data_IF_506297829820
#
_entry.id   IF_506297829820
#
_cell.length_a   1.000
_cell.length_b   1.000
_cell.length_c   1.000
_cell.angle_alpha   90.00
_cell.angle_beta   90.00
_cell.angle_gamma   90.00
#
_symmetry.space_group_name_H-M   'P 1'
#
loop_
_entity.id
_entity.type
_entity.pdbx_description
1 polymer ?
#
# COMPACT_ATOMS: atom_id res chain seq x y z
N UNK A 1 26.44 -10.76 18.38
CA UNK A 1 25.13 -11.43 17.65
C UNK A 1 23.71 -11.38 18.25
N UNK A 2 22.79 -10.35 18.23
CA UNK A 2 21.77 -10.09 18.38
C UNK A 2 20.66 -11.20 17.45
N UNK A 3 20.16 -12.51 18.14
CA UNK A 3 19.34 -12.80 17.49
C UNK A 3 18.03 -12.78 17.56
N UNK A 4 17.63 -12.25 16.37
CA UNK A 4 15.91 -11.52 15.79
C UNK A 4 15.00 -12.27 16.14
N UNK A 5 14.29 -12.74 16.66
CA UNK A 5 13.15 -13.82 17.15
C UNK A 5 11.93 -13.07 16.22
N UNK A 6 11.79 -13.80 15.22
CA UNK A 6 10.78 -14.05 15.03
C UNK A 6 9.47 -14.84 15.19
N UNK A 7 8.21 -13.95 15.81
CA UNK A 7 7.09 -14.97 16.11
C UNK A 7 5.77 -15.31 15.21
N UNK A 8 6.09 -16.12 14.11
CA UNK A 8 4.59 -15.79 13.30
C UNK A 8 3.71 -16.83 14.15
N UNK A 9 2.79 -15.94 14.56
CA UNK A 9 1.39 -16.33 15.25
C UNK A 9 0.33 -16.35 14.62
N UNK A 10 -0.07 -17.36 13.92
CA UNK A 10 -1.44 -18.10 13.67
C UNK A 10 -2.64 -18.16 13.98
N UNK A 11 -2.77 -17.03 15.00
CA UNK A 11 -3.90 -17.68 16.10
C UNK A 11 -5.36 -16.48 15.01
N UNK A 12 -5.97 -17.52 14.43
CA UNK A 12 -7.58 -17.20 14.04
C UNK A 12 -8.24 -17.30 15.02
N UNK A 13 -8.94 -16.35 16.09
CA UNK A 13 -10.04 -16.69 17.19
C UNK A 13 -11.12 -16.96 16.20
N UNK A 14 -11.41 -18.38 16.17
CA UNK A 14 -12.83 -19.10 15.77
C UNK A 14 -13.55 -18.97 17.38
N UNK A 15 -14.41 -17.55 17.15
CA UNK A 15 -15.54 -17.69 18.56
C UNK A 15 -16.27 -18.96 18.33
N UNK A 16 -16.30 -20.02 19.08
CA UNK A 16 -17.27 -21.39 18.99
C UNK A 16 -18.45 -20.44 19.41
N UNK A 17 -19.40 -21.02 18.28
CA UNK A 17 -20.68 -20.65 18.29
C UNK A 17 -21.69 -21.52 19.54
N UNK A 18 -21.83 -21.51 20.60
CA UNK A 18 -23.19 -22.31 20.86
C UNK A 18 -24.50 -22.38 20.19
N UNK A 19 -25.27 -23.69 19.65
CA UNK A 19 -25.86 -23.74 19.26
C UNK A 19 -27.17 -23.60 20.11
N UNK A 20 -28.46 -22.56 19.81
CA UNK A 20 -29.75 -22.31 19.88
C UNK A 20 -30.48 -23.49 19.62
N UNK A 21 -31.69 -23.31 20.39
CA UNK A 21 -32.79 -24.39 20.43
C UNK A 21 -33.69 -23.99 19.37
N UNK A 22 -34.25 -25.44 19.11
CA UNK A 22 -35.14 -25.71 17.46
C UNK A 22 -36.48 -25.02 18.38
N UNK A 23 -37.41 -24.09 17.15
CA UNK A 23 -38.23 -23.18 17.24
C UNK A 23 -38.89 -23.06 15.95
N UNK A 24 -40.03 -23.57 15.44
CA UNK A 24 -40.91 -23.09 14.80
C UNK A 24 -40.37 -22.49 13.10
N UNK A 25 -41.21 -23.29 11.96
CA UNK A 25 -40.89 -22.77 10.93
C UNK A 25 -42.33 -21.81 10.41
N UNK A 26 -41.62 -20.01 10.25
CA UNK A 26 -42.17 -19.23 9.66
C UNK A 26 -41.40 -18.74 8.06
N UNK A 27 -42.10 -19.05 7.57
CA UNK A 27 -41.90 -18.45 5.72
C UNK A 27 -41.37 -17.15 5.80
N UNK A 28 -39.86 -16.70 5.92
CA UNK A 28 -39.54 -15.20 5.30
C UNK A 28 -40.47 -15.01 4.07
N UNK A 29 -41.15 -13.79 4.20
CA UNK A 29 -41.58 -12.70 3.09
C UNK A 29 -40.25 -12.45 2.53
N UNK A 30 -40.23 -12.82 1.11
CA UNK A 30 -39.28 -12.35 0.61
C UNK A 30 -39.07 -10.67 -0.19
N UNK A 31 -38.92 -9.43 1.10
CA UNK A 31 -38.50 -8.45 0.76
C UNK A 31 -37.28 -8.80 -0.44
N UNK A 32 -37.90 -8.07 -1.39
CA UNK A 32 -36.20 -8.05 -2.19
C UNK A 32 -35.76 -6.74 -2.36
N UNK A 33 -35.13 -6.70 -1.14
CA UNK A 33 -33.84 -6.07 -1.10
C UNK A 33 -32.77 -5.69 -1.92
N UNK A 34 -32.81 -4.55 -3.17
CA UNK A 34 -31.66 -4.26 -3.93
C UNK A 34 -30.46 -4.36 -3.19
N UNK A 35 -29.64 -4.71 -3.32
CA UNK A 35 -28.49 -4.62 -2.74
C UNK A 35 -28.61 -2.73 -2.66
N UNK A 36 -28.36 -2.01 -1.81
CA UNK A 36 -28.10 -0.48 -1.68
C UNK A 36 -26.62 -0.46 -2.16
N UNK A 37 -26.36 0.11 -2.94
CA UNK A 37 -25.23 0.30 -3.52
C UNK A 37 -24.71 1.53 -3.20
N UNK A 38 -23.37 1.99 -3.26
CA UNK A 38 -22.54 2.46 -2.11
C UNK A 38 -22.36 4.24 -2.82
N UNK A 39 -22.44 5.32 -2.37
CA UNK A 39 -22.86 6.55 -2.91
C UNK A 39 -21.81 7.12 -2.07
N UNK A 40 -20.18 7.37 -2.14
CA UNK A 40 -19.58 8.37 -1.36
C UNK A 40 -20.21 9.61 -1.35
N UNK A 41 -20.11 10.90 -0.34
CA UNK A 41 -20.23 12.01 -0.37
C UNK A 41 -19.16 12.66 -0.80
N UNK A 42 -17.51 12.00 -0.13
CA UNK A 42 -15.85 12.47 -0.14
C UNK A 42 -15.51 11.28 -0.69
N UNK A 43 -14.63 11.59 -1.62
CA UNK A 43 -13.92 10.87 -2.28
C UNK A 43 -12.18 11.45 -2.18
N UNK A 44 -11.28 11.16 -1.68
CA UNK A 44 -9.98 11.34 -1.54
C UNK A 44 -8.81 10.23 -3.16
N UNK A 45 -8.94 11.08 -3.27
CA UNK A 45 -7.83 10.77 -4.87
C UNK A 45 -6.62 10.35 -4.54
N UNK A 46 -5.48 9.25 -4.15
CA UNK A 46 -4.54 9.03 -3.77
C UNK A 46 -3.57 9.12 -5.52
N UNK A 47 -3.05 10.01 -6.13
CA UNK A 47 -2.49 9.79 -7.19
C UNK A 47 -0.66 9.02 -7.34
N UNK A 48 -0.39 8.56 -8.13
CA UNK A 48 1.15 8.39 -8.07
C UNK A 48 1.77 9.46 -8.71
N UNK A 49 3.16 9.77 -8.01
CA UNK A 49 4.21 10.00 -8.46
C UNK A 49 4.74 9.75 -9.89
N UNK A 50 4.60 10.52 -10.64
CA UNK A 50 4.58 10.05 -11.88
C UNK A 50 6.83 9.60 -11.85
N UNK A 51 7.29 8.90 -12.62
CA UNK A 51 8.93 9.03 -12.73
C UNK A 51 9.14 10.11 -13.21
N UNK A 52 8.92 10.89 -14.53
CA UNK A 52 8.99 12.05 -14.75
C UNK A 52 9.20 13.20 -14.40
N UNK A 53 7.48 13.40 -13.14
CA UNK A 53 7.31 14.30 -11.60
C UNK A 53 8.94 14.22 -10.79
N UNK A 54 9.12 12.50 -10.22
CA UNK A 54 10.45 12.67 -9.47
C UNK A 54 11.08 12.58 -10.10
N UNK A 55 12.04 12.73 -10.91
CA UNK A 55 13.22 13.50 -12.03
C UNK A 55 13.19 14.81 -11.85
N UNK A 56 11.91 15.51 -12.57
CA UNK A 56 11.52 16.83 -12.28
C UNK A 56 12.04 17.35 -11.11
N UNK A 57 11.40 16.71 -9.85
CA UNK A 57 11.89 17.81 -8.35
C UNK A 57 12.99 17.15 -8.11
N UNK A 58 13.16 16.62 -8.23
CA UNK A 58 15.07 15.78 -7.90
C UNK A 58 16.13 17.32 -8.48
N UNK A 59 16.25 17.57 -9.92
CA UNK A 59 16.85 18.38 -10.42
C UNK A 59 16.59 19.84 -10.49
N UNK A 60 14.96 20.38 -9.91
CA UNK A 60 14.48 21.26 -9.85
C UNK A 60 15.35 21.92 -8.56
N UNK A 61 15.97 21.46 -7.72
CA UNK A 61 17.00 22.21 -6.50
C UNK A 61 17.91 22.72 -7.04
N UNK A 62 18.43 21.67 -8.31
CA UNK A 62 19.71 21.98 -9.04
C UNK A 62 19.82 23.07 -9.53
N UNK A 63 18.52 23.69 -10.42
CA UNK A 63 18.38 24.65 -11.30
C UNK A 63 18.32 24.49 -12.73
N UNK A 64 18.72 22.65 -12.72
CA UNK A 64 18.59 22.27 -14.15
C UNK A 64 17.39 22.34 -14.87
N UNK A 65 17.90 23.07 -16.12
CA UNK A 65 16.89 23.43 -17.06
C UNK A 65 16.67 21.91 -18.00
N UNK A 66 15.17 22.47 -18.42
CA UNK A 66 14.90 21.37 -19.40
C UNK A 66 15.36 20.39 -20.30
N UNK A 67 16.44 20.98 -20.96
CA UNK A 67 17.08 20.47 -21.81
C UNK A 67 18.29 19.45 -21.24
N UNK A 68 18.83 20.46 -20.45
CA UNK A 68 19.93 19.27 -19.40
C UNK A 68 19.72 18.45 -18.68
N UNK A 69 18.30 18.22 -18.43
CA UNK A 69 16.81 17.06 -17.86
C UNK A 69 16.81 16.09 -18.95
N UNK A 70 16.51 16.47 -20.01
CA UNK A 70 16.77 15.69 -21.30
C UNK A 70 18.09 14.64 -21.04
N UNK A 71 18.91 15.36 -21.06
CA UNK A 71 20.51 15.00 -21.73
C UNK A 71 20.44 13.91 -20.37
N UNK A 72 20.75 14.22 -18.97
CA UNK A 72 21.19 13.59 -17.76
C UNK A 72 20.30 12.04 -18.11
N UNK A 73 18.76 12.64 -18.13
CA UNK A 73 17.92 11.29 -18.04
C UNK A 73 18.62 10.04 -19.61
N UNK A 74 18.78 10.78 -20.73
CA UNK A 74 19.68 10.14 -21.69
C UNK A 74 20.86 9.27 -21.07
N UNK A 75 21.66 9.76 -20.23
CA UNK A 75 22.63 9.34 -19.96
C UNK A 75 22.67 8.27 -18.82
N UNK A 76 21.50 8.09 -18.41
CA UNK A 76 20.82 7.47 -17.29
C UNK A 76 20.17 6.13 -17.82
N UNK A 77 19.90 5.87 -19.68
CA UNK A 77 19.38 5.46 -20.30
C UNK A 77 18.37 5.24 -20.25
N UNK A 78 17.22 6.82 -20.31
CA UNK A 78 16.17 6.91 -19.79
C UNK A 78 15.67 7.49 -20.95
N UNK A 79 14.22 7.33 -21.70
CA UNK A 79 13.95 8.66 -22.70
C UNK A 79 12.87 9.55 -21.91
N UNK A 80 13.53 10.91 -21.81
CA UNK A 80 12.65 12.53 -21.81
C UNK A 80 11.39 11.75 -22.43
N UNK A 81 11.08 12.34 -23.70
CA UNK A 81 9.46 11.77 -24.09
C UNK A 81 8.95 11.33 -23.85
N UNK A 82 9.21 9.81 -23.49
CA UNK A 82 8.91 8.89 -23.41
C UNK A 82 8.51 8.61 -21.75
N UNK A 83 9.09 9.47 -21.03
CA UNK A 83 8.81 9.75 -19.53
C UNK A 83 6.80 10.79 -19.47
N UNK A 84 7.79 12.07 -20.35
CA UNK A 84 6.78 13.06 -20.39
C UNK A 84 5.03 12.25 -20.92
N UNK A 85 5.58 11.66 -21.94
CA UNK A 85 4.06 10.95 -22.83
C UNK A 85 3.15 10.51 -21.82
N UNK A 86 3.73 9.44 -20.75
CA UNK A 86 3.66 8.72 -20.02
C UNK A 86 3.07 9.45 -18.43
N UNK A 87 3.41 10.38 -18.76
CA UNK A 87 3.18 11.68 -17.31
C UNK A 87 1.58 12.01 -18.35
N UNK A 88 1.52 12.16 -19.37
CA UNK A 88 0.51 13.02 -19.89
C UNK A 88 -0.48 11.87 -19.74
N UNK A 89 -0.66 10.67 -19.94
CA UNK A 89 -1.66 10.06 -20.07
C UNK A 89 -2.03 9.53 -18.55
N UNK A 90 -1.22 9.46 -17.95
CA UNK A 90 -1.44 9.54 -16.46
C UNK A 90 -2.28 10.41 -16.10
N UNK A 91 -1.99 11.80 -15.77
CA UNK A 91 -2.42 12.58 -15.60
C UNK A 91 -3.71 13.16 -16.57
N UNK A 92 -4.00 13.17 -17.76
CA UNK A 92 -5.49 12.52 -18.59
C UNK A 92 -6.71 12.02 -17.94
N UNK A 93 -5.62 10.67 -17.29
CA UNK A 93 -6.48 8.93 -16.83
C UNK A 93 -6.92 9.80 -15.24
N UNK A 94 -5.88 10.50 -14.40
CA UNK A 94 -6.86 11.34 -13.02
C UNK A 94 -7.29 12.46 -13.17
N UNK A 95 -7.38 12.97 -13.87
CA UNK A 95 -8.73 14.46 -14.96
C UNK A 95 -9.59 13.45 -14.81
N UNK A 96 -9.90 12.76 -15.64
CA UNK A 96 -10.98 11.70 -16.09
C UNK A 96 -11.74 11.14 -14.94
N UNK A 97 -11.13 10.77 -14.07
CA UNK A 97 -11.55 10.58 -12.86
C UNK A 97 -11.94 11.23 -11.68
N UNK A 98 -11.23 12.64 -11.44
CA UNK A 98 -11.48 13.39 -10.62
C UNK A 98 -12.95 14.11 -11.07
N UNK A 99 -12.73 14.84 -12.52
CA UNK A 99 -13.93 15.60 -13.00
C UNK A 99 -15.19 14.22 -13.13
N UNK A 100 -15.29 13.02 -13.63
CA UNK A 100 -16.64 12.29 -13.18
C UNK A 100 -17.19 11.98 -11.90
N UNK A 101 -16.30 12.27 -10.87
CA UNK A 101 -16.44 12.18 -9.92
C UNK A 101 -17.38 13.99 -9.23
N UNK A 102 -16.54 14.67 -9.62
CA UNK A 102 -17.29 16.23 -9.38
C UNK A 102 -18.02 16.15 -10.21
N UNK A 103 -18.69 15.86 -10.88
CA UNK A 103 -19.72 15.91 -11.63
C UNK A 103 -20.97 14.83 -11.54
N UNK A 104 -20.76 14.34 -10.28
CA UNK A 104 -22.05 13.80 -9.76
C UNK A 104 -22.30 14.38 -8.35
N UNK A 105 -21.29 15.32 -8.07
CA UNK A 105 -21.73 16.41 -7.00
C UNK A 105 -20.64 15.61 -5.86
N UNK A 106 -19.57 15.02 -5.66
CA UNK A 106 -18.68 14.25 -4.78
C UNK A 106 -17.50 15.55 -4.76
N UNK A 107 -17.52 15.61 -3.46
CA UNK A 107 -16.54 16.05 -2.96
C UNK A 107 -15.06 15.68 -2.86
N UNK A 108 -14.17 16.00 -3.79
CA UNK A 108 -12.89 15.46 -4.09
C UNK A 108 -11.35 16.18 -3.79
N UNK A 109 -10.63 15.55 -2.96
CA UNK A 109 -9.24 15.87 -2.40
C UNK A 109 -8.53 14.81 -3.05
N UNK A 110 -7.43 15.34 -3.81
CA UNK A 110 -6.58 14.85 -5.03
C UNK A 110 -5.21 14.78 -4.29
N UNK A 111 -4.47 13.80 -3.78
CA UNK A 111 -3.68 13.75 -2.65
C UNK A 111 -2.21 13.22 -3.50
N UNK A 112 -1.15 13.51 -3.04
CA UNK A 112 -0.15 12.62 -3.43
C UNK A 112 0.43 12.02 -1.91
N UNK A 113 1.98 10.97 -2.27
CA UNK A 113 2.27 10.63 -1.09
C UNK A 113 2.65 11.13 -0.04
N UNK A 114 3.22 12.47 -0.30
CA UNK A 114 3.60 13.78 1.00
C UNK A 114 2.30 13.77 1.87
N UNK A 115 1.59 14.21 0.86
CA UNK A 115 0.16 14.77 1.77
C UNK A 115 -1.19 13.79 2.13
N UNK A 116 -0.65 12.25 1.93
CA UNK A 116 -1.94 11.45 2.07
C UNK A 116 -1.60 11.24 3.58
N UNK A 117 -2.77 11.00 4.09
CA UNK A 117 -2.11 10.82 5.89
C UNK A 117 -3.70 10.07 6.30
N UNK A 118 -3.46 10.22 7.66
CA UNK A 118 -4.72 9.65 8.46
C UNK A 118 -5.58 10.30 8.51
N UNK A 119 -5.41 11.57 8.51
CA UNK A 119 -6.67 13.05 8.25
C UNK A 119 -7.43 12.53 7.01
N UNK A 120 -6.66 12.56 5.95
CA UNK A 120 -7.24 12.44 4.95
C UNK A 120 -8.18 11.27 4.78
N UNK A 121 -7.11 10.01 5.29
CA UNK A 121 -8.35 9.00 5.27
C UNK A 121 -9.81 9.08 6.19
N UNK A 122 -9.71 9.90 7.19
CA UNK A 122 -10.93 10.08 8.38
C UNK A 122 -11.85 10.69 7.32
N UNK A 123 -11.65 11.61 6.74
CA UNK A 123 -12.04 12.72 6.33
C UNK A 123 -13.12 12.29 4.86
N UNK A 124 -12.65 11.34 4.26
CA UNK A 124 -13.23 10.08 2.72
C UNK A 124 -14.09 9.52 3.43
N UNK A 125 -14.98 8.91 2.48
CA UNK A 125 -16.11 8.00 2.67
C UNK A 125 -15.57 6.42 1.81
N UNK A 126 -14.73 6.70 0.80
CA UNK A 126 -13.60 6.12 -0.06
C UNK A 126 -12.50 6.34 -0.49
N UNK A 127 -11.46 5.78 -0.48
CA UNK A 127 -10.75 6.44 -1.26
C UNK A 127 -10.35 5.52 -2.64
N UNK A 128 -10.07 5.83 -3.61
CA UNK A 128 -9.41 5.83 -5.14
C UNK A 128 -7.93 5.82 -5.24
N UNK A 129 -7.52 5.19 -5.36
CA UNK A 129 -6.07 4.84 -5.81
C UNK A 129 -5.81 5.13 -7.15
N UNK A 130 -5.18 5.91 -7.83
CA UNK A 130 -5.34 6.50 -8.87
C UNK A 130 -3.69 6.29 -9.68
N UNK A 131 -2.99 4.57 -10.49
CA UNK A 131 -1.95 4.52 -10.66
C UNK A 131 -2.08 2.86 -10.52
N UNK A 132 -1.20 2.41 -10.48
CA UNK A 132 -0.90 0.84 -10.82
C UNK A 132 -0.90 0.34 -8.84
N UNK A 133 -0.78 -1.36 -8.99
CA UNK A 133 -0.49 -1.55 -7.76
C UNK A 133 0.22 -1.23 -6.69
N UNK A 134 1.15 -0.47 -7.51
CA UNK A 134 2.20 0.12 -6.17
C UNK A 134 1.27 1.42 -4.74
N UNK A 135 0.57 2.05 -5.86
CA UNK A 135 -0.21 3.32 -5.70
C UNK A 135 -1.67 2.43 -4.58
N UNK A 136 -2.09 1.47 -4.93
CA UNK A 136 -3.10 0.60 -4.31
C UNK A 136 -2.32 0.19 -3.06
N UNK A 137 -1.61 0.09 -3.00
CA UNK A 137 -0.76 -0.54 -1.59
C UNK A 137 -0.39 0.50 -0.79
N UNK A 138 0.20 2.08 -1.68
CA UNK A 138 0.22 2.77 -0.85
C UNK A 138 -1.12 3.63 -0.35
N UNK A 139 -2.26 3.58 -0.69
CA UNK A 139 -3.58 4.05 -0.46
C UNK A 139 -4.21 3.47 0.82
N UNK A 140 -4.03 1.92 0.55
CA UNK A 140 -4.09 1.04 1.50
C UNK A 140 -3.23 0.84 2.65
N UNK A 141 -2.42 1.08 2.52
CA UNK A 141 -1.66 1.09 4.08
C UNK A 141 -1.83 1.97 4.79
N UNK A 142 -2.96 3.13 4.82
CA UNK A 142 -3.61 3.64 5.82
C UNK A 142 -4.65 3.59 6.23
N UNK A 143 -5.39 3.07 5.58
CA UNK A 143 -6.59 2.34 5.52
C UNK A 143 -6.49 1.17 6.95
N UNK A 144 -7.17 1.41 8.20
CA UNK A 144 -6.86 0.67 9.12
C UNK A 144 -8.73 0.25 9.14
N UNK A 145 -9.45 1.05 8.87
CA UNK A 145 -10.90 0.11 8.84
C UNK A 145 -11.44 -0.19 8.14
N UNK A 146 -11.99 -1.35 8.26
CA UNK A 146 -12.42 -2.54 7.10
C UNK A 146 -13.62 -2.05 6.77
N UNK A 147 -14.80 -0.86 7.49
CA UNK A 147 -15.48 -0.57 6.25
C UNK A 147 -15.24 0.94 5.41
N UNK A 148 -13.85 1.23 5.28
CA UNK A 148 -13.50 1.92 4.09
C UNK A 148 -13.19 1.81 3.13
N UNK A 149 -13.42 1.44 2.10
CA UNK A 149 -13.61 1.06 0.65
C UNK A 149 -12.37 1.65 0.27
N UNK A 150 -11.60 0.62 -0.75
CA UNK A 150 -10.47 1.13 -1.30
C UNK A 150 -10.33 0.93 -2.54
N UNK A 151 -10.76 1.55 -3.70
CA UNK A 151 -10.98 1.13 -5.04
C UNK A 151 -9.97 1.29 -6.28
N UNK A 152 -8.92 0.45 -6.89
CA UNK A 152 -8.23 1.07 -7.59
C UNK A 152 -8.26 1.32 -8.87
N UNK A 153 -7.62 2.44 -9.27
CA UNK A 153 -8.05 2.62 -11.43
C UNK A 153 -6.54 2.91 -11.60
N UNK A 154 -6.44 1.92 -12.87
CA UNK A 154 -5.49 1.98 -13.39
C UNK A 154 -4.78 3.14 -14.14
N UNK A 155 -4.19 3.98 -13.88
CA UNK A 155 -4.05 5.29 -15.17
C UNK A 155 -3.42 5.16 -16.51
N UNK A 156 -2.47 3.94 -16.52
CA UNK A 156 -1.60 3.59 -17.41
C UNK A 156 -1.59 2.41 -17.91
N UNK A 157 -2.57 1.65 -18.27
CA UNK A 157 -3.00 -0.19 -18.45
C UNK A 157 -2.23 -0.45 -19.36
N UNK A 158 -1.58 0.32 -20.40
CA UNK A 158 -0.90 0.01 -21.60
C UNK A 158 0.69 -0.43 -21.15
N UNK A 159 1.23 0.23 -19.72
CA UNK A 159 2.01 0.04 -19.42
C UNK A 159 2.58 -1.05 -18.48
N UNK A 160 1.39 -1.12 -17.30
CA UNK A 160 1.46 -1.66 -16.18
C UNK A 160 0.32 -2.57 -15.95
N UNK A 161 0.04 -3.73 -15.58
CA UNK A 161 -0.85 -4.72 -15.10
C UNK A 161 -1.12 -3.73 -13.47
N UNK A 162 -2.99 -3.96 -13.95
CA UNK A 162 -3.15 -3.34 -12.23
C UNK A 162 -4.08 -4.68 -11.84
N UNK A 163 -3.45 -5.80 -11.09
CA UNK A 163 -3.97 -6.94 -10.36
C UNK A 163 -5.00 -6.56 -9.36
N UNK A 164 -4.92 -5.60 -8.74
CA UNK A 164 -5.67 -4.94 -7.48
C UNK A 164 -6.91 -3.81 -7.99
N UNK A 165 -6.24 -3.43 -9.47
CA UNK A 165 -7.32 -2.49 -9.78
C UNK A 165 -8.32 -3.10 -10.36
N UNK A 166 -10.07 -1.96 -10.67
CA UNK A 166 -10.48 -2.28 -11.55
C UNK A 166 -9.97 -2.55 -12.85
N UNK A 167 -10.71 -3.11 -13.65
CA UNK A 167 -10.98 -4.09 -15.11
C UNK A 167 -10.76 -2.86 -16.05
N UNK A 168 -9.56 -3.03 -17.12
CA UNK A 168 -8.72 -1.74 -17.75
C UNK A 168 -9.54 -0.88 -18.52
N UNK A 169 -11.03 -1.74 -18.31
CA UNK A 169 -11.91 -0.49 -19.41
C UNK A 169 -12.65 0.59 -18.62
N UNK A 170 -12.74 0.81 -17.31
CA UNK A 170 -13.28 1.73 -16.07
C UNK A 170 -11.80 2.72 -16.40
N UNK A 171 -10.91 2.47 -16.64
CA UNK A 171 -10.07 3.65 -16.83
C UNK A 171 -10.45 4.57 -17.78
N UNK A 172 -10.91 4.42 -18.97
CA UNK A 172 -11.37 5.40 -19.69
C UNK A 172 -12.99 5.35 -20.11
N UNK A 173 -13.87 4.56 -18.80
CA UNK A 173 -15.24 4.59 -18.58
C UNK A 173 -15.27 4.77 -17.33
N UNK A 174 -14.95 5.43 -16.73
CA UNK A 174 -14.95 5.79 -15.26
C UNK A 174 -16.34 5.97 -14.85
N UNK A 175 -16.94 6.93 -15.23
CA UNK A 175 -18.63 7.31 -15.28
C UNK A 175 -18.98 5.82 -15.19
N UNK A 176 -19.06 5.22 -16.12
CA UNK A 176 -19.73 3.59 -15.74
C UNK A 176 -19.04 2.61 -14.51
N UNK A 177 -18.38 2.78 -14.42
CA UNK A 177 -18.08 2.12 -12.95
C UNK A 177 -18.38 2.62 -12.05
N UNK A 178 -18.63 4.55 -11.36
CA UNK A 178 -19.48 4.87 -11.05
C UNK A 178 -20.87 4.50 -10.49
N UNK A 179 -21.56 4.32 -11.63
CA UNK A 179 -22.64 3.97 -11.78
C UNK A 179 -23.02 2.85 -11.27
N UNK A 180 -22.21 1.45 -12.04
CA UNK A 180 -22.26 0.59 -11.15
C UNK A 180 -22.20 0.66 -9.75
N UNK A 181 -21.11 1.12 -9.15
CA UNK A 181 -21.08 0.45 -8.04
C UNK A 181 -22.43 1.70 -7.15
N UNK A 182 -22.93 2.71 -7.61
CA UNK A 182 -24.38 3.37 -6.73
C UNK A 182 -25.47 2.44 -6.95
N UNK A 183 -25.22 1.22 -8.04
CA UNK A 183 -26.41 0.37 -8.03
C UNK A 183 -25.89 -1.03 -7.21
N UNK A 184 -24.75 -1.19 -6.72
CA UNK A 184 -24.49 -1.97 -5.79
C UNK A 184 -24.07 -3.58 -7.11
N UNK A 185 -23.60 -2.80 -8.42
CA UNK A 185 -22.98 -4.31 -9.15
C UNK A 185 -21.57 -4.52 -9.07
N UNK A 186 -20.78 -3.76 -8.08
CA UNK A 186 -19.96 -4.57 -7.39
C UNK A 186 -19.70 -5.01 -6.58
N UNK A 187 -18.84 -6.33 -5.98
CA UNK A 187 -18.40 -7.31 -4.99
C UNK A 187 -17.24 -6.32 -4.34
N UNK A 188 -17.62 -6.30 -3.04
CA UNK A 188 -16.62 -6.02 -2.26
C UNK A 188 -15.80 -6.97 -2.02
N UNK A 189 -14.22 -7.25 -2.10
CA UNK A 189 -13.18 -8.01 -1.71
C UNK A 189 -12.63 -7.72 -0.62
N UNK A 190 -12.81 -8.76 0.44
CA UNK A 190 -12.06 -8.52 1.64
C UNK A 190 -10.37 -9.25 1.36
N UNK A 191 -9.60 -8.40 1.77
CA UNK A 191 -8.47 -8.99 1.38
C UNK A 191 -7.50 -8.98 2.70
N UNK A 192 -7.13 -10.14 3.50
CA UNK A 192 -5.95 -10.10 4.65
C UNK A 192 -5.13 -9.26 4.19
N UNK A 193 -4.60 -9.01 5.43
CA UNK A 193 -3.47 -8.78 5.76
C UNK A 193 -2.20 -8.97 7.27
N UNK A 194 -1.13 -8.59 7.05
CA UNK A 194 -0.15 -9.50 8.06
C UNK A 194 -0.54 -8.28 9.11
N UNK A 195 -0.30 -9.08 10.23
CA UNK A 195 -0.05 -7.68 10.97
C UNK A 195 1.23 -8.33 12.03
N UNK A 196 1.88 -7.61 12.61
CA UNK A 196 3.50 -7.63 13.02
C UNK A 196 3.59 -6.90 14.59
N UNK A 197 4.24 -8.00 15.16
CA UNK A 197 4.83 -8.03 16.66
C UNK A 197 6.17 -7.99 16.38
N UNK A 198 6.91 -6.68 17.33
CA UNK A 198 8.33 -6.60 17.26
C UNK A 198 8.76 -6.71 19.00
N UNK A 199 9.92 -7.66 19.21
CA UNK A 199 10.01 -7.62 20.40
C UNK A 199 11.65 -7.80 20.46
N UNK A 200 12.49 -7.15 21.53
CA UNK A 200 13.84 -6.97 21.40
C UNK A 200 14.38 -5.97 21.90
N UNK A 201 15.68 -4.86 21.40
CA UNK A 201 16.23 -3.96 21.41
C UNK A 201 17.07 -3.33 20.60
N UNK A 202 16.69 -2.16 20.80
CA UNK A 202 17.65 -1.18 19.43
C UNK A 202 16.45 -1.22 18.53
N UNK A 203 15.33 -1.42 18.72
CA UNK A 203 13.70 -1.60 17.68
C UNK A 203 13.72 0.09 17.68
N UNK A 204 13.39 0.25 16.30
CA UNK A 204 12.89 1.59 15.72
C UNK A 204 11.61 1.38 15.82
N UNK A 205 10.31 1.88 16.43
CA UNK A 205 8.97 1.76 16.73
C UNK A 205 8.38 2.52 15.77
N UNK A 206 9.10 3.66 14.99
CA UNK A 206 8.44 4.48 13.87
C UNK A 206 8.32 4.28 12.59
N UNK A 207 7.62 3.63 12.06
CA UNK A 207 7.81 2.89 10.83
C UNK A 207 8.27 4.08 9.68
N UNK A 208 9.11 3.61 8.74
CA UNK A 208 9.51 4.65 7.89
C UNK A 208 9.34 4.09 6.38
N UNK A 209 8.31 5.03 5.73
CA UNK A 209 8.48 4.53 4.30
C UNK A 209 10.13 5.04 3.52
N UNK A 210 10.66 3.91 3.35
CA UNK A 210 11.59 3.53 2.49
C UNK A 210 11.73 4.07 0.78
N UNK A 211 10.55 4.56 0.24
CA UNK A 211 10.34 5.25 -1.06
C UNK A 211 10.80 6.93 -0.83
N UNK A 212 10.92 7.42 0.44
CA UNK A 212 11.21 8.32 1.25
C UNK A 212 12.56 8.89 0.82
N UNK A 213 12.82 7.70 1.43
CA UNK A 213 14.62 7.24 1.89
C UNK A 213 15.96 6.80 0.67
N UNK A 214 15.76 7.03 -0.19
CA UNK A 214 16.39 6.83 -1.34
C UNK A 214 17.90 6.86 -0.64
N UNK A 215 18.59 6.85 0.33
CA UNK A 215 19.71 6.69 1.04
C UNK A 215 20.92 6.44 -0.44
N UNK A 216 21.74 7.12 -0.24
CA UNK A 216 23.01 6.39 -0.94
C UNK A 216 23.72 5.18 -0.20
N UNK A 217 24.66 4.67 -0.99
CA UNK A 217 25.37 3.13 0.18
C UNK A 217 26.01 3.62 1.06
N UNK A 218 26.61 5.20 1.36
CA UNK A 218 26.96 6.09 1.88
C UNK A 218 26.14 6.57 3.34
N UNK A 219 24.83 7.32 2.70
CA UNK A 219 23.88 7.11 3.67
C UNK A 219 23.13 6.04 4.43
N UNK A 220 23.91 4.74 4.01
CA UNK A 220 22.77 3.75 4.47
C UNK A 220 24.23 3.10 5.39
N UNK A 221 25.31 2.95 5.28
CA UNK A 221 26.42 2.74 6.03
C UNK A 221 26.13 3.66 7.20
N UNK A 222 26.60 5.36 7.26
CA UNK A 222 26.08 5.81 8.13
C UNK A 222 24.89 6.07 9.22
N UNK A 223 23.87 5.57 8.61
CA UNK A 223 22.49 5.18 9.31
C UNK A 223 22.52 4.12 9.84
N UNK A 224 23.40 3.29 9.67
CA UNK A 224 23.44 1.99 10.18
C UNK A 224 25.18 2.09 11.13
N UNK A 225 25.85 2.84 10.93
CA UNK A 225 27.64 2.85 11.28
C UNK A 225 27.78 4.09 11.82
N UNK A 226 26.75 5.17 11.79
CA UNK A 226 27.11 6.22 12.94
C UNK A 226 26.35 6.13 14.20
N UNK A 227 26.84 5.54 15.18
CA UNK A 227 26.95 6.24 16.78
C UNK A 227 27.29 7.75 16.87
N UNK A 228 26.47 8.41 16.07
CA UNK A 228 26.51 9.65 16.14
C UNK A 228 24.92 10.63 16.70
N UNK A 229 24.70 10.99 17.66
CA UNK A 229 23.96 11.63 18.42
C UNK A 229 22.88 12.73 17.54
N UNK A 230 21.75 11.48 17.31
CA UNK A 230 20.66 12.73 17.75
C UNK A 230 20.15 11.65 18.22
N UNK A 231 19.48 11.89 19.78
CA UNK A 231 18.90 11.12 21.14
C UNK A 231 17.26 10.38 20.31
N UNK A 232 17.76 9.17 19.83
CA UNK A 232 16.52 8.52 19.12
C UNK A 232 16.85 7.56 20.29
N UNK A 233 15.89 7.36 21.62
CA UNK A 233 15.92 6.76 22.14
C UNK A 233 15.47 5.05 21.49
N UNK A 234 16.49 4.27 21.93
CA UNK A 234 16.37 3.22 21.04
C UNK A 234 15.96 2.40 22.05
N UNK A 235 14.22 1.95 21.97
CA UNK A 235 13.74 1.75 22.90
C UNK A 235 14.31 0.10 23.33
N UNK A 236 14.21 -0.21 24.44
CA UNK A 236 14.30 -1.74 24.78
C UNK A 236 12.73 -1.93 25.14
N UNK A 237 12.16 -2.93 24.46
CA UNK A 237 10.82 -2.89 24.48
C UNK A 237 10.83 -4.57 24.96
N UNK A 238 10.25 -4.50 25.89
CA UNK A 238 9.93 -5.51 26.91
C UNK A 238 8.93 -6.65 26.75
N UNK A 239 8.95 -7.39 26.18
CA UNK A 239 7.80 -8.39 25.41
C UNK A 239 7.42 -7.60 23.79
N UNK A 240 6.21 -8.69 23.23
CA UNK A 240 5.94 -8.63 21.89
C UNK A 240 4.84 -7.30 21.84
N UNK A 241 5.49 -6.34 21.11
CA UNK A 241 4.74 -4.53 20.62
C UNK A 241 4.20 -4.96 19.18
N UNK A 242 2.92 -4.68 18.92
CA UNK A 242 2.42 -4.46 17.84
C UNK A 242 2.81 -3.35 17.33
N UNK A 243 3.33 -3.55 15.23
CA UNK A 243 3.36 -2.04 14.92
C UNK A 243 1.94 -2.22 14.46
N UNK A 244 1.84 -0.73 14.09
CA UNK A 244 0.18 -0.30 13.76
C UNK A 244 0.38 -0.09 12.42
N UNK A 245 1.36 -0.88 11.51
CA UNK A 245 0.93 -1.00 9.89
C UNK A 245 0.92 -2.15 9.92
N UNK A 246 0.27 -2.73 8.37
CA UNK A 246 -0.50 -4.05 8.12
C UNK A 246 0.40 -4.01 6.75
N UNK A 247 0.80 -5.18 6.75
CA UNK A 247 1.24 -5.27 5.37
C UNK A 247 -0.27 -6.14 4.43
N UNK A 248 -0.15 -5.44 3.23
CA UNK A 248 -1.36 -6.41 2.29
C UNK A 248 -0.42 -7.30 1.79
N UNK A 249 0.85 -7.21 0.96
CA UNK A 249 0.95 -8.26 -0.02
C UNK A 249 2.10 -9.15 1.00
N UNK A 250 3.38 -8.43 1.27
CA UNK A 250 4.08 -9.27 2.43
C UNK A 250 5.07 -8.81 3.07
N UNK A 251 5.39 -9.46 4.18
CA UNK A 251 6.95 -8.66 5.29
C UNK A 251 7.72 -9.59 4.86
N UNK A 252 8.72 -8.82 4.22
CA UNK A 252 10.55 -9.20 3.90
C UNK A 252 11.31 -8.68 5.39
N UNK A 253 12.20 -9.66 5.76
CA UNK A 253 12.67 -10.10 7.00
C UNK A 253 14.52 -10.31 6.19
N UNK A 254 15.46 -9.71 6.59
CA UNK A 254 16.70 -9.82 5.99
C UNK A 254 18.01 -8.67 6.33
N UNK A 255 19.10 -8.90 6.18
CA UNK A 255 20.21 -8.49 6.30
C UNK A 255 19.46 -6.94 5.61
N UNK A 256 20.20 -6.07 6.06
CA UNK A 256 20.96 -4.76 5.46
C UNK A 256 21.37 -4.27 4.27
N UNK A 257 22.38 -5.26 4.12
CA UNK A 257 23.81 -5.28 3.71
C UNK A 257 23.27 -6.72 2.44
N UNK A 258 23.48 -6.33 1.34
CA UNK A 258 22.97 -7.14 0.24
C UNK A 258 24.44 -8.42 -0.12
N UNK A 259 25.46 -8.14 0.42
CA UNK A 259 26.45 -9.04 0.46
C UNK A 259 26.24 -10.28 1.58
N UNK A 260 25.55 -10.04 1.99
CA UNK A 260 25.41 -10.71 3.52
C UNK A 260 24.11 -11.50 3.77
N UNK A 261 24.60 -12.93 4.26
CA UNK A 261 23.80 -13.95 4.22
C UNK A 261 23.05 -13.82 6.07
N UNK A 262 20.98 -13.66 5.63
CA UNK A 262 20.50 -13.74 7.05
C UNK A 262 20.81 -15.00 7.98
N UNK A 263 20.59 -14.82 8.60
CA UNK A 263 20.80 -15.96 9.82
C UNK A 263 19.68 -15.92 10.88
N UNK A 264 18.98 -17.00 10.58
CA UNK A 264 17.25 -16.41 11.94
C UNK A 264 16.96 -18.00 12.12
N UNK A 265 16.15 -18.04 13.14
CA UNK A 265 15.75 -18.84 13.61
C UNK A 265 14.02 -18.85 13.42
N UNK A 266 13.25 -20.26 12.97
CA UNK A 266 11.76 -20.06 12.49
C UNK A 266 11.31 -20.91 13.34
N UNK A 267 10.12 -20.47 13.56
CA UNK A 267 9.14 -21.32 14.17
C UNK A 267 7.06 -20.89 13.71
N UNK A 268 7.07 -22.24 13.67
CA UNK A 268 5.12 -21.68 13.16
C UNK A 268 4.84 -22.49 14.56
N UNK A 269 3.86 -21.29 14.65
CA UNK A 269 2.75 -21.71 15.78
C UNK A 269 3.15 -22.63 16.61
N UNK A 270 4.10 -22.20 17.68
CA UNK A 270 4.87 -22.37 18.60
C UNK A 270 5.46 -23.59 18.62
N UNK A 271 5.95 -24.24 17.11
CA UNK A 271 6.17 -25.82 16.94
C UNK A 271 7.91 -25.54 17.20
N UNK A 272 9.03 -26.29 16.73
CA UNK A 272 9.89 -26.67 16.91
C UNK A 272 10.74 -25.40 16.16
N UNK A 273 11.77 -24.73 17.13
CA UNK A 273 12.58 -23.82 15.95
C UNK A 273 13.70 -24.84 14.79
N UNK A 274 13.75 -24.03 13.80
CA UNK A 274 14.75 -24.17 12.49
C UNK A 274 15.69 -23.25 12.37
N UNK A 275 17.25 -23.49 12.45
CA UNK A 275 17.37 -22.86 11.77
C UNK A 275 18.21 -22.42 9.92
N UNK A 276 18.22 -21.27 9.81
CA UNK A 276 17.61 -21.03 8.18
C UNK A 276 19.32 -20.49 8.08
N UNK A 277 19.68 -20.44 7.06
CA UNK A 277 20.60 -19.43 6.27
C UNK A 277 20.13 -18.93 4.89
N UNK A 278 19.96 -17.95 4.37
CA UNK A 278 19.41 -17.38 3.15
C UNK A 278 19.72 -16.07 2.70
N UNK A 279 19.49 -15.28 1.59
CA UNK A 279 19.10 -14.03 1.68
C UNK A 279 18.34 -13.41 2.41
N UNK A 280 16.84 -13.72 3.10
CA UNK A 280 16.24 -13.23 3.96
C UNK A 280 14.90 -14.15 4.04
N UNK A 281 13.59 -13.74 4.50
CA UNK A 281 12.16 -14.61 4.88
C UNK A 281 11.55 -13.41 4.11
N UNK A 282 10.54 -13.67 3.37
CA UNK A 282 9.47 -13.94 2.62
C UNK A 282 7.86 -14.06 3.19
N UNK A 283 6.69 -13.76 3.98
CA UNK A 283 5.78 -13.92 4.79
C UNK A 283 5.25 -13.13 3.59
N UNK A 284 4.45 -13.91 2.46
CA UNK A 284 3.28 -13.30 1.88
C UNK A 284 2.00 -13.91 2.13
N UNK A 285 1.08 -12.71 1.80
CA UNK A 285 -0.79 -13.05 1.77
C UNK A 285 -1.31 -13.50 0.32
N UNK A 286 -1.93 -14.48 0.37
CA UNK A 286 -2.85 -14.59 -1.35
C UNK A 286 -2.81 -13.44 -1.86
N UNK A 287 -2.82 -12.25 -1.89
CA UNK A 287 -2.75 -11.08 -2.47
C UNK A 287 -1.47 -11.45 -2.76
N UNK A 288 -0.48 -11.11 -2.31
CA UNK A 288 1.49 -11.01 -2.41
C UNK A 288 1.72 -11.89 -3.18
N UNK A 289 0.86 -13.41 -3.15
CA UNK A 289 1.45 -14.30 -4.05
C UNK A 289 2.25 -14.24 -5.40
N UNK A 290 2.31 -12.91 -6.41
CA UNK A 290 2.63 -12.87 -7.33
C UNK A 290 3.61 -11.12 -7.47
N UNK A 291 3.61 -10.70 -6.42
CA UNK A 291 3.98 -9.29 -6.14
C UNK A 291 6.05 -9.78 -5.83
N UNK A 292 6.16 -10.00 -4.99
CA UNK A 292 7.99 -9.27 -4.13
C UNK A 292 9.02 -10.76 -5.57
#
# INVERSE_FOLDING_TARGET
MSSCRALLCGRCLLLTRRAPPSSSCLRPRRVSTRPSGFRPERVAVVTKTTRYEFEQQRYRYTGVNEDELRELLALKGSSYNGLLQRHNIHSENVEHVVESLRNEGIDVRVVKRRDYDEETVRWADAIISAGGDGTMLLAASKVLDKSKPVIGVNTDPERSEGHLCLPVRYTHSFPEALHKLYRGEFRWQWRQRIRLFLEGTGINLTPVDLHEQQLSLEQHSKAHSAGGHQEQTSATISGPHLLPIRALNEVFIGESLSSRASYYEISVDDGPWEKQKSSGLNVCTGTGSKAW
#
